data_IF_610298210968
#
_entry.id   IF_610298210968
#
_cell.length_a   1.000
_cell.length_b   1.000
_cell.length_c   1.000
_cell.angle_alpha   90.00
_cell.angle_beta   90.00
_cell.angle_gamma   90.00
#
_symmetry.space_group_name_H-M   'P 1'
#
loop_
_entity.id
_entity.type
_entity.pdbx_description
1 polymer ?
#
# COMPACT_ATOMS: atom_id res chain seq x y z
N UNK A 1 5.46 -8.47 -21.29
CA UNK A 1 4.73 -8.64 -22.97
C UNK A 1 4.56 -8.01 -23.90
N UNK A 2 4.87 -7.06 -23.88
CA UNK A 2 5.12 -6.12 -25.15
C UNK A 2 5.88 -6.59 -25.61
N UNK A 3 7.19 -7.15 -25.60
CA UNK A 3 8.47 -8.00 -26.55
C UNK A 3 7.78 -9.01 -27.40
N UNK A 4 6.56 -9.80 -26.99
CA UNK A 4 5.96 -11.16 -26.88
C UNK A 4 4.91 -10.59 -27.82
N UNK A 5 4.18 -9.99 -27.98
CA UNK A 5 3.44 -9.51 -28.87
C UNK A 5 3.83 -8.64 -30.13
N UNK A 6 4.85 -8.04 -30.15
CA UNK A 6 5.56 -8.07 -31.00
C UNK A 6 6.87 -8.81 -32.14
N UNK A 7 6.62 -9.80 -31.35
CA UNK A 7 7.49 -11.14 -31.68
C UNK A 7 5.68 -11.81 -32.28
N UNK A 8 4.91 -12.30 -32.11
CA UNK A 8 3.50 -12.44 -32.27
C UNK A 8 3.33 -11.58 -33.88
N UNK A 9 3.03 -10.17 -33.82
CA UNK A 9 3.05 -9.24 -34.66
C UNK A 9 3.73 -9.81 -35.95
N UNK A 10 5.39 -9.71 -35.95
CA UNK A 10 6.30 -9.79 -37.03
C UNK A 10 6.04 -11.63 -37.52
N UNK A 11 5.75 -12.37 -36.61
CA UNK A 11 5.55 -13.56 -37.33
C UNK A 11 4.36 -13.45 -38.12
N UNK A 12 3.28 -12.87 -37.67
CA UNK A 12 1.71 -13.31 -38.59
C UNK A 12 1.87 -12.08 -40.23
N UNK A 13 2.57 -10.74 -40.02
CA UNK A 13 3.22 -10.26 -41.10
C UNK A 13 4.11 -11.71 -42.00
N UNK A 14 5.14 -11.95 -41.50
CA UNK A 14 5.90 -12.89 -42.02
C UNK A 14 5.08 -13.91 -42.38
N UNK A 15 3.99 -14.74 -42.37
CA UNK A 15 3.21 -16.01 -42.64
C UNK A 15 2.00 -15.22 -43.66
N UNK A 16 1.97 -13.69 -43.59
CA UNK A 16 1.01 -13.27 -44.53
C UNK A 16 1.83 -13.30 -45.90
N UNK A 17 2.71 -12.90 -45.31
CA UNK A 17 4.11 -12.71 -46.56
C UNK A 17 4.00 -13.45 -47.53
N UNK A 18 4.60 -14.76 -46.90
CA UNK A 18 4.75 -16.76 -47.16
C UNK A 18 3.13 -16.80 -47.75
N UNK A 19 2.21 -16.17 -47.28
CA UNK A 19 0.77 -16.90 -47.92
C UNK A 19 0.83 -15.67 -48.93
N UNK A 20 0.92 -14.32 -49.62
CA UNK A 20 0.92 -13.77 -50.61
C UNK A 20 2.15 -14.59 -51.68
N UNK A 21 3.38 -14.63 -51.07
CA UNK A 21 4.33 -15.23 -52.02
C UNK A 21 3.91 -16.78 -52.48
N UNK A 22 3.17 -17.75 -51.52
CA UNK A 22 2.58 -18.71 -51.82
C UNK A 22 1.51 -18.86 -52.84
N UNK A 23 0.63 -17.81 -52.88
CA UNK A 23 -0.28 -17.55 -53.29
C UNK A 23 0.09 -17.39 -55.11
N UNK A 24 0.89 -16.46 -54.94
CA UNK A 24 1.38 -15.93 -56.64
C UNK A 24 2.63 -17.17 -57.18
N UNK A 25 2.90 -17.83 -56.22
CA UNK A 25 4.12 -19.39 -56.69
C UNK A 25 2.87 -20.05 -57.18
N UNK A 26 1.73 -20.58 -56.59
CA UNK A 26 0.93 -21.55 -56.59
C UNK A 26 0.16 -21.18 -57.97
N UNK A 27 -0.25 -19.81 -57.97
CA UNK A 27 -0.13 -19.12 -59.50
C UNK A 27 0.42 -19.59 -60.58
N UNK A 28 1.58 -18.98 -60.36
CA UNK A 28 2.56 -19.33 -61.28
C UNK A 28 3.11 -20.91 -61.59
N UNK A 29 2.94 -21.61 -61.09
CA UNK A 29 3.15 -22.74 -61.18
C UNK A 29 2.24 -23.74 -61.90
N UNK A 30 0.48 -23.37 -61.14
CA UNK A 30 -0.12 -23.25 -62.32
C UNK A 30 -0.70 -23.02 -63.95
N UNK A 31 -0.47 -21.60 -63.19
CA UNK A 31 -0.34 -21.57 -65.47
C UNK A 31 0.56 -21.99 -65.61
N UNK A 32 1.38 -22.05 -65.53
CA UNK A 32 3.06 -22.91 -66.30
C UNK A 32 2.63 -24.88 -66.05
N UNK A 33 1.78 -24.96 -65.39
CA UNK A 33 1.54 -26.61 -65.60
C UNK A 33 0.20 -26.80 -66.36
N UNK A 34 -0.12 -25.86 -66.89
CA UNK A 34 -1.56 -25.86 -67.50
C UNK A 34 -1.14 -24.85 -68.97
N UNK A 35 0.02 -24.04 -69.10
CA UNK A 35 0.77 -24.03 -70.28
C UNK A 35 1.38 -25.47 -71.18
N UNK A 36 1.73 -26.08 -69.71
CA UNK A 36 3.28 -27.83 -70.08
C UNK A 36 1.70 -28.61 -70.55
N UNK A 37 1.03 -28.32 -69.77
CA UNK A 37 -0.25 -29.77 -70.18
C UNK A 37 -0.85 -29.02 -71.46
N UNK A 38 -1.36 -27.74 -71.75
CA UNK A 38 -1.47 -27.62 -72.83
C UNK A 38 -0.77 -27.68 -74.23
N UNK A 39 0.38 -27.21 -74.04
CA UNK A 39 1.93 -27.53 -74.74
C UNK A 39 2.08 -29.14 -75.35
N UNK A 40 2.23 -29.91 -73.92
CA UNK A 40 2.34 -31.54 -74.18
C UNK A 40 0.69 -32.14 -74.74
N UNK A 41 -0.42 -31.30 -74.55
CA UNK A 41 -1.41 -32.35 -75.25
C UNK A 41 -1.24 -31.66 -76.79
N UNK A 42 -1.44 -30.28 -77.05
CA UNK A 42 -1.00 -30.18 -78.84
C UNK A 42 -0.14 -30.97 -79.53
N UNK A 43 1.09 -31.45 -78.64
CA UNK A 43 1.82 -31.80 -79.61
C UNK A 43 1.73 -33.13 -79.28
N UNK A 44 1.06 -34.09 -78.71
CA UNK A 44 1.03 -35.56 -78.45
C UNK A 44 -0.62 -35.72 -79.35
N UNK A 45 -1.17 -34.60 -79.39
CA UNK A 45 -2.46 -34.92 -80.27
C UNK A 45 -2.25 -35.29 -81.77
N UNK A 46 -1.08 -34.73 -82.15
CA UNK A 46 -0.50 -35.49 -83.21
C UNK A 46 -0.06 -36.67 -83.67
N UNK A 47 0.90 -36.91 -82.33
CA UNK A 47 1.54 -38.28 -82.27
C UNK A 47 1.11 -39.02 -82.21
N UNK A 48 -0.32 -39.14 -81.90
CA UNK A 48 -1.04 -40.36 -81.42
C UNK A 48 -1.51 -41.09 -82.88
N UNK A 49 -1.71 -40.28 -83.43
CA UNK A 49 -2.25 -40.32 -85.40
C UNK A 49 -0.76 -40.78 -86.12
N UNK A 50 0.10 -40.75 -85.77
CA UNK A 50 1.35 -41.34 -86.51
C UNK A 50 1.90 -42.86 -86.33
N UNK A 51 1.74 -43.39 -85.21
CA UNK A 51 1.86 -44.42 -84.88
C UNK A 51 1.36 -45.75 -84.92
N UNK A 52 -0.19 -45.67 -84.99
CA UNK A 52 -1.02 -46.81 -85.08
C UNK A 52 -1.16 -46.80 -86.93
N UNK A 53 -0.40 -47.52 -87.48
CA UNK A 53 -0.83 -47.68 -89.15
C UNK A 53 -2.45 -48.08 -89.28
N UNK A 54 -3.26 -47.59 -89.19
CA UNK A 54 -4.50 -47.78 -89.95
C UNK A 54 -4.96 -46.46 -90.76
N UNK A 55 -5.28 -46.58 -92.21
CA UNK A 55 -5.62 -45.67 -93.14
C UNK A 55 -6.80 -45.32 -92.75
N UNK A 56 -7.33 -44.36 -91.99
CA UNK A 56 -8.07 -42.84 -91.98
C UNK A 56 -7.90 -41.22 -91.88
N UNK A 57 -8.13 -41.21 -93.09
CA UNK A 57 -7.98 -39.48 -92.73
C UNK A 57 -8.65 -39.23 -91.62
N UNK A 58 -8.12 -39.47 -90.66
CA UNK A 58 -9.01 -38.14 -89.31
C UNK A 58 -9.30 -36.74 -89.75
N UNK A 59 -10.62 -37.19 -90.24
CA UNK A 59 -11.12 -35.36 -90.61
C UNK A 59 -11.09 -34.29 -89.44
N UNK A 60 -10.98 -33.10 -89.79
CA UNK A 60 -10.77 -32.07 -89.16
C UNK A 60 -12.09 -31.91 -88.24
N UNK A 61 -12.88 -32.15 -89.02
CA UNK A 61 -14.67 -32.34 -88.23
C UNK A 61 -14.93 -32.73 -87.68
N UNK A 62 -14.16 -33.55 -87.30
CA UNK A 62 -14.34 -35.04 -85.99
C UNK A 62 -13.48 -34.64 -84.37
N UNK A 63 -12.11 -33.80 -84.90
CA UNK A 63 -11.11 -33.55 -84.00
C UNK A 63 -11.44 -31.98 -83.34
N UNK A 64 -11.96 -31.25 -83.83
CA UNK A 64 -12.75 -29.86 -83.71
C UNK A 64 -12.93 -29.76 -82.45
N UNK A 65 -14.50 -30.49 -83.12
CA UNK A 65 -15.61 -30.52 -81.83
C UNK A 65 -14.91 -31.09 -80.68
N UNK A 66 -13.97 -31.69 -80.50
CA UNK A 66 -13.23 -32.25 -79.28
C UNK A 66 -12.24 -31.54 -78.85
N UNK A 67 -11.73 -30.84 -79.13
CA UNK A 67 -10.73 -30.20 -78.56
C UNK A 67 -11.63 -28.52 -78.36
N UNK A 68 -12.51 -28.41 -79.05
CA UNK A 68 -13.69 -27.07 -77.98
C UNK A 68 -13.81 -27.68 -77.32
N UNK A 69 -14.38 -28.77 -77.13
CA UNK A 69 -14.98 -28.89 -75.69
C UNK A 69 -13.85 -29.36 -74.83
N UNK A 70 -12.72 -29.60 -74.99
CA UNK A 70 -11.78 -29.58 -74.55
C UNK A 70 -11.22 -28.42 -73.50
N UNK A 71 -11.47 -27.53 -74.51
CA UNK A 71 -11.19 -26.05 -74.19
C UNK A 71 -11.99 -25.27 -73.23
N UNK A 72 -12.78 -25.45 -73.14
CA UNK A 72 -14.07 -25.31 -72.79
C UNK A 72 -14.33 -25.84 -71.42
N UNK A 73 -13.86 -26.92 -70.93
CA UNK A 73 -14.08 -27.92 -70.02
C UNK A 73 -12.87 -27.41 -69.10
N UNK A 74 -11.44 -26.98 -69.71
CA UNK A 74 -10.75 -26.20 -69.13
C UNK A 74 -11.01 -25.06 -68.31
N UNK A 75 -11.50 -24.35 -69.56
CA UNK A 75 -12.12 -22.77 -68.72
C UNK A 75 -12.60 -22.58 -67.14
N UNK A 76 -13.85 -23.71 -67.95
CA UNK A 76 -14.72 -23.93 -66.35
C UNK A 76 -13.67 -24.58 -65.27
N UNK A 77 -13.24 -25.50 -65.39
CA UNK A 77 -12.23 -26.72 -64.65
C UNK A 77 -11.19 -25.16 -63.54
N UNK A 78 -10.28 -24.28 -64.54
CA UNK A 78 -9.97 -22.92 -64.01
C UNK A 78 -10.79 -22.37 -63.21
N UNK A 79 -11.98 -21.67 -63.54
CA UNK A 79 -12.86 -20.47 -62.85
C UNK A 79 -13.10 -21.92 -61.45
N UNK A 80 -13.26 -22.68 -61.81
CA UNK A 80 -13.85 -23.53 -59.84
C UNK A 80 -12.62 -23.83 -59.55
N UNK A 81 -11.04 -23.45 -59.46
CA UNK A 81 -10.17 -23.31 -59.00
C UNK A 81 -9.86 -22.30 -58.31
N UNK A 82 -10.30 -21.65 -58.92
CA UNK A 82 -10.37 -19.67 -58.62
C UNK A 82 -11.30 -19.40 -57.76
N UNK A 83 -12.75 -19.80 -57.51
CA UNK A 83 -13.75 -19.84 -56.78
C UNK A 83 -13.40 -20.87 -55.53
N UNK A 84 -12.50 -22.29 -55.60
CA UNK A 84 -12.29 -22.68 -54.08
C UNK A 84 -11.29 -21.68 -53.54
N UNK A 85 -9.83 -21.07 -54.03
CA UNK A 85 -8.68 -20.09 -53.47
C UNK A 85 -10.17 -19.17 -52.85
N UNK A 86 -10.65 -18.42 -53.61
CA UNK A 86 -11.52 -17.55 -52.94
C UNK A 86 -12.27 -17.68 -51.77
N UNK A 87 -12.64 -19.09 -51.44
CA UNK A 87 -13.59 -19.42 -50.33
C UNK A 87 -12.51 -20.01 -49.66
N UNK A 88 -11.93 -20.26 -49.88
CA UNK A 88 -10.87 -20.53 -48.10
C UNK A 88 -10.21 -19.17 -48.01
N UNK A 89 -9.90 -18.05 -48.58
CA UNK A 89 -9.78 -17.32 -48.39
C UNK A 89 -10.97 -16.06 -47.44
N UNK A 90 -12.02 -16.48 -48.34
CA UNK A 90 -13.13 -15.77 -47.04
C UNK A 90 -13.54 -16.89 -45.97
N UNK A 91 -13.01 -18.16 -46.03
CA UNK A 91 -13.03 -19.02 -44.76
C UNK A 91 -11.76 -17.83 -43.81
N UNK A 92 -10.89 -17.40 -44.13
CA UNK A 92 -9.84 -17.53 -43.28
C UNK A 92 -9.71 -16.28 -42.66
N UNK A 93 -10.49 -14.85 -43.61
CA UNK A 93 -10.97 -14.36 -43.18
C UNK A 93 -11.78 -14.45 -41.82
N UNK A 94 -13.31 -14.98 -41.91
CA UNK A 94 -14.71 -15.05 -41.19
C UNK A 94 -13.74 -15.27 -40.00
N UNK A 95 -12.81 -16.61 -40.02
CA UNK A 95 -12.39 -17.14 -39.14
C UNK A 95 -11.11 -16.58 -38.12
N UNK A 96 -10.40 -15.41 -38.92
CA UNK A 96 -9.33 -14.42 -38.48
C UNK A 96 -9.82 -13.56 -37.50
N UNK A 97 -11.43 -13.22 -38.51
CA UNK A 97 -11.65 -11.74 -37.62
C UNK A 97 -12.52 -12.37 -36.53
N UNK A 98 -12.93 -13.15 -36.36
CA UNK A 98 -13.86 -13.76 -35.28
C UNK A 98 -13.06 -13.94 -34.68
N UNK A 99 -11.55 -14.66 -34.52
CA UNK A 99 -10.73 -14.82 -33.41
C UNK A 99 -10.54 -13.54 -32.63
N UNK A 100 -10.14 -12.77 -33.74
CA UNK A 100 -9.79 -11.17 -33.24
C UNK A 100 -10.59 -10.25 -32.36
N UNK A 101 -12.05 -11.03 -32.81
CA UNK A 101 -12.97 -10.10 -31.89
C UNK A 101 -12.99 -10.78 -30.72
N UNK A 102 -12.73 -11.98 -30.87
CA UNK A 102 -13.14 -12.83 -29.00
C UNK A 102 -11.87 -12.19 -28.00
N UNK A 103 -10.49 -12.38 -28.38
CA UNK A 103 -9.24 -11.75 -28.05
C UNK A 103 -9.44 -10.31 -27.97
N UNK A 104 -10.01 -9.16 -28.72
CA UNK A 104 -10.28 -7.67 -27.98
C UNK A 104 -11.24 -8.13 -27.19
N UNK A 105 -12.39 -8.79 -27.17
CA UNK A 105 -13.46 -8.51 -26.03
C UNK A 105 -12.81 -9.25 -24.80
N UNK A 106 -11.86 -10.21 -25.13
CA UNK A 106 -11.14 -11.01 -23.52
C UNK A 106 -10.36 -9.78 -22.88
N UNK A 107 -9.53 -8.72 -23.65
CA UNK A 107 -8.76 -7.69 -23.58
C UNK A 107 -9.40 -6.62 -22.71
N UNK A 108 -11.06 -6.47 -23.60
CA UNK A 108 -11.55 -5.30 -22.67
C UNK A 108 -11.99 -5.59 -21.42
N UNK A 109 -12.85 -6.71 -21.16
CA UNK A 109 -12.89 -7.76 -20.46
C UNK A 109 -12.27 -7.90 -18.89
N UNK A 110 -10.68 -8.41 -19.36
CA UNK A 110 -9.30 -8.44 -18.71
C UNK A 110 -9.00 -6.77 -18.27
N UNK A 111 -9.36 -6.16 -18.79
CA UNK A 111 -9.02 -4.51 -18.27
C UNK A 111 -10.58 -3.96 -17.20
N UNK A 112 -11.49 -4.29 -17.47
CA UNK A 112 -12.63 -3.76 -17.00
C UNK A 112 -12.44 -4.70 -15.37
N UNK A 113 -12.41 -5.99 -15.17
CA UNK A 113 -12.28 -6.49 -14.34
C UNK A 113 -11.17 -6.72 -13.36
N UNK A 114 -9.96 -5.82 -14.04
CA UNK A 114 -8.67 -4.89 -13.19
C UNK A 114 -9.14 -4.19 -12.64
N UNK A 115 -10.25 -3.05 -13.43
CA UNK A 115 -10.57 -2.16 -13.06
C UNK A 115 -11.41 -2.29 -11.47
N UNK A 116 -12.26 -3.10 -11.55
CA UNK A 116 -13.65 -3.34 -10.69
C UNK A 116 -12.81 -4.39 -9.45
N UNK A 117 -11.64 -4.93 -9.61
CA UNK A 117 -10.89 -5.43 -8.11
C UNK A 117 -9.82 -4.30 -7.81
N UNK A 118 -9.30 -3.44 -8.44
CA UNK A 118 -8.91 -2.23 -7.58
C UNK A 118 -9.42 -1.07 -7.13
N UNK A 119 -10.87 -1.25 -7.44
CA UNK A 119 -11.93 -0.27 -7.11
C UNK A 119 -12.40 -1.27 -5.85
N UNK A 120 -12.16 -2.54 -5.74
CA UNK A 120 -12.84 -3.16 -4.14
C UNK A 120 -11.72 -3.14 -3.25
N UNK A 121 -10.73 -2.94 -3.99
CA UNK A 121 -9.03 -2.73 -2.98
C UNK A 121 -9.25 -1.19 -2.27
N UNK A 122 -9.28 -0.32 -3.53
CA UNK A 122 -9.40 0.89 -2.46
C UNK A 122 -10.43 1.28 -1.61
N UNK A 123 -11.72 0.61 -1.31
CA UNK A 123 -12.35 0.64 -0.47
C UNK A 123 -11.80 0.34 0.57
N UNK A 124 -11.39 -1.01 0.76
CA UNK A 124 -10.98 -2.07 1.74
C UNK A 124 -9.48 -0.65 1.99
N UNK A 125 -8.35 -0.15 1.28
CA UNK A 125 -7.75 0.63 1.62
C UNK A 125 -7.88 1.76 2.06
N UNK A 126 -9.02 2.14 1.85
CA UNK A 126 -9.90 3.61 2.47
C UNK A 126 -10.23 3.22 4.11
N UNK A 127 -10.82 2.26 4.08
CA UNK A 127 -11.34 1.80 5.37
C UNK A 127 -10.04 1.48 6.34
N UNK A 128 -9.24 1.31 6.03
CA UNK A 128 -7.64 0.93 6.82
C UNK A 128 -7.01 1.90 7.03
N UNK A 129 -7.30 2.85 6.09
CA UNK A 129 -6.66 4.03 6.27
C UNK A 129 -7.24 5.37 7.41
N UNK A 130 -9.27 5.23 7.21
CA UNK A 130 -9.79 5.89 8.15
C UNK A 130 -9.61 5.31 9.55
N UNK A 131 -9.15 4.20 9.49
CA UNK A 131 -9.25 2.79 10.57
C UNK A 131 -7.87 3.46 11.53
N UNK A 132 -6.85 3.94 11.06
CA UNK A 132 -5.64 4.38 11.00
C UNK A 132 -5.63 5.80 11.92
N UNK A 133 -6.24 6.54 10.74
CA UNK A 133 -6.71 8.12 11.11
C UNK A 133 -7.37 8.27 12.51
N UNK A 134 -8.31 7.22 12.67
CA UNK A 134 -8.78 7.03 13.80
C UNK A 134 -7.99 6.97 14.91
N UNK A 135 -7.71 6.00 15.00
CA UNK A 135 -6.60 5.61 15.78
C UNK A 135 -5.73 6.33 16.53
N UNK A 136 -5.03 6.90 15.15
CA UNK A 136 -4.02 7.78 15.90
C UNK A 136 -4.36 9.07 16.50
N UNK A 137 -5.68 9.86 15.79
CA UNK A 137 -6.41 11.02 16.82
C UNK A 137 -7.01 10.26 18.11
N UNK A 138 -7.46 9.17 18.28
CA UNK A 138 -7.46 9.17 19.81
C UNK A 138 -6.12 9.03 20.27
N UNK A 139 -5.38 8.25 19.78
CA UNK A 139 -3.62 8.52 20.80
C UNK A 139 -3.31 10.00 20.99
N UNK A 140 -3.45 10.94 19.57
CA UNK A 140 -3.22 12.02 20.56
C UNK A 140 -3.97 12.66 21.45
N UNK A 141 -5.59 12.49 21.64
CA UNK A 141 -6.28 12.44 22.39
C UNK A 141 -5.99 11.90 24.00
N UNK A 142 -5.84 11.18 23.81
CA UNK A 142 -5.26 10.07 25.17
C UNK A 142 -3.92 10.54 25.93
N UNK A 143 -3.22 10.95 24.96
CA UNK A 143 -1.92 11.73 25.18
C UNK A 143 -1.64 12.83 25.61
N UNK A 144 -2.77 13.96 24.71
CA UNK A 144 -3.25 15.13 25.49
C UNK A 144 -3.47 14.71 26.78
N UNK A 145 -4.83 13.90 26.99
CA UNK A 145 -5.19 13.97 28.68
C UNK A 145 -3.75 13.70 29.72
N UNK A 146 -3.15 12.32 28.73
CA UNK A 146 -2.49 12.49 29.99
C UNK A 146 -1.18 13.39 30.74
N UNK A 147 -1.09 14.65 29.34
CA UNK A 147 0.15 15.67 29.62
C UNK A 147 -0.99 16.32 30.90
N UNK A 148 -2.31 16.41 30.65
CA UNK A 148 -2.71 17.29 31.81
C UNK A 148 -2.65 16.98 32.90
N UNK A 149 -3.30 15.59 33.35
CA UNK A 149 -2.92 14.95 34.58
C UNK A 149 -1.90 15.13 35.08
N UNK A 150 -0.56 15.08 34.24
CA UNK A 150 0.62 15.24 35.04
C UNK A 150 0.89 16.64 35.32
N UNK A 151 0.53 17.63 34.60
CA UNK A 151 0.51 18.91 35.22
C UNK A 151 0.14 19.28 35.78
N UNK A 152 -1.28 18.75 36.25
CA UNK A 152 -2.25 18.55 37.61
C UNK A 152 -1.29 18.11 38.97
N UNK A 153 -0.60 17.14 38.47
CA UNK A 153 -0.25 16.50 39.47
C UNK A 153 1.10 17.00 40.17
N UNK A 154 1.90 17.53 39.15
CA UNK A 154 2.64 18.86 39.64
C UNK A 154 2.57 19.83 40.47
N UNK A 155 1.15 20.35 40.16
CA UNK A 155 0.53 21.67 40.74
C UNK A 155 0.01 21.59 41.84
N UNK A 156 0.05 19.99 42.54
CA UNK A 156 -0.49 19.56 43.84
C UNK A 156 0.21 19.06 44.90
N UNK A 157 1.55 19.28 44.09
CA UNK A 157 3.08 18.94 44.62
C UNK A 157 3.44 20.01 45.00
N UNK A 158 3.74 20.92 44.62
CA UNK A 158 3.50 22.68 45.09
C UNK A 158 2.78 23.01 46.01
N UNK A 159 1.87 22.61 46.72
CA UNK A 159 0.96 22.52 47.79
C UNK A 159 1.41 21.63 48.65
N UNK A 160 1.86 20.77 48.21
CA UNK A 160 2.15 19.98 49.49
C UNK A 160 3.66 20.44 49.65
N UNK A 161 4.36 20.73 49.12
CA UNK A 161 6.04 21.38 49.31
C UNK A 161 5.41 22.60 50.67
N UNK A 162 4.25 23.73 50.27
CA UNK A 162 4.10 24.97 50.90
C UNK A 162 3.55 24.30 52.25
N UNK A 163 2.87 22.95 51.97
CA UNK A 163 2.88 22.71 53.73
C UNK A 163 3.25 22.45 54.56
N UNK A 164 4.48 21.66 54.20
CA UNK A 164 5.41 21.21 54.68
C UNK A 164 6.60 22.39 55.09
N UNK A 165 6.65 23.16 54.37
CA UNK A 165 7.15 24.63 54.76
C UNK A 165 6.37 24.85 56.07
N UNK A 166 5.05 25.33 56.05
CA UNK A 166 4.41 25.70 57.48
C UNK A 166 4.51 24.56 58.33
N UNK A 167 4.63 23.31 58.21
CA UNK A 167 4.83 22.53 59.05
C UNK A 167 5.96 22.66 60.13
N UNK A 168 7.33 22.79 59.22
CA UNK A 168 8.97 22.87 60.22
C UNK A 168 8.58 24.68 60.26
N UNK A 169 7.91 25.74 60.13
CA UNK A 169 7.99 26.86 60.89
C UNK A 169 6.86 26.70 62.17
N UNK A 170 5.38 26.17 62.21
CA UNK A 170 4.98 25.54 62.98
C UNK A 170 6.29 24.70 64.20
N UNK A 171 6.65 24.33 63.79
CA UNK A 171 7.63 23.28 64.68
C UNK A 171 8.47 24.40 65.69
N UNK A 172 9.48 25.13 64.23
CA UNK A 172 10.66 25.80 65.29
C UNK A 172 9.53 26.80 66.24
N UNK A 173 8.31 27.49 65.84
CA UNK A 173 7.69 27.94 66.99
C UNK A 173 7.37 27.57 68.23
N UNK A 174 6.91 26.35 68.04
CA UNK A 174 6.52 25.63 69.16
C UNK A 174 7.98 25.36 69.80
N UNK A 175 9.07 25.51 69.47
CA UNK A 175 10.41 25.18 69.69
C UNK A 175 10.34 26.29 70.80
N UNK A 176 10.53 27.59 70.27
CA UNK A 176 10.70 28.93 70.97
C UNK A 176 9.88 28.70 71.94
N UNK A 177 8.00 28.55 71.84
CA UNK A 177 7.44 28.83 73.26
C UNK A 177 7.91 27.71 74.39
N UNK A 178 8.32 26.46 73.86
CA UNK A 178 9.03 25.51 74.84
C UNK A 178 9.92 25.87 75.77
N UNK A 179 11.13 26.81 75.03
CA UNK A 179 11.92 27.62 75.77
C UNK A 179 11.71 28.59 76.85
N UNK A 180 10.55 29.52 76.34
CA UNK A 180 9.73 30.95 76.73
C UNK A 180 9.42 30.04 78.08
N UNK A 181 8.49 28.88 78.21
CA UNK A 181 7.76 28.51 79.25
C UNK A 181 8.69 28.43 80.28
N UNK A 182 10.07 27.25 79.76
CA UNK A 182 10.93 26.59 80.67
C UNK A 182 11.89 27.72 81.58
N UNK A 183 11.92 29.23 80.90
CA UNK A 183 12.89 30.09 81.06
C UNK A 183 11.70 30.44 82.16
N UNK A 184 10.09 30.99 81.80
CA UNK A 184 9.70 31.61 82.76
C UNK A 184 9.14 30.94 84.41
N UNK A 185 9.27 29.33 83.83
CA UNK A 185 8.64 28.44 85.13
C UNK A 185 10.17 28.00 85.93
N UNK A 186 11.34 28.38 85.68
CA UNK A 186 12.52 28.44 86.13
C UNK A 186 12.91 29.74 86.78
N UNK A 187 12.38 30.47 86.50
CA UNK A 187 12.33 31.80 86.99
C UNK A 187 11.47 32.18 88.47
N UNK A 188 10.20 31.63 88.52
CA UNK A 188 9.28 31.41 89.03
C UNK A 188 9.44 30.60 90.21
N UNK A 189 10.08 29.49 89.69
CA UNK A 189 10.27 28.73 91.05
C UNK A 189 12.06 29.39 92.25
N UNK A 190 13.02 30.20 91.29
CA UNK A 190 13.68 30.67 91.90
C UNK A 190 13.42 31.80 92.73
N UNK A 191 12.53 32.53 92.06
CA UNK A 191 12.07 33.76 93.02
C UNK A 191 10.76 33.34 93.99
N UNK A 192 10.45 32.11 94.12
CA UNK A 192 9.37 31.18 95.09
C UNK A 192 10.55 30.79 96.24
N UNK A 193 11.75 30.16 95.69
CA UNK A 193 12.62 30.06 96.75
C UNK A 193 13.33 31.08 97.61
N UNK A 194 13.51 32.34 97.24
CA UNK A 194 14.15 33.45 97.57
C UNK A 194 13.22 33.74 98.56
N UNK A 195 11.80 34.03 97.92
CA UNK A 195 10.81 34.69 98.79
C UNK A 195 10.95 33.90 100.50
N UNK A 196 10.90 32.82 100.05
CA UNK A 196 10.65 31.99 100.85
C UNK A 196 11.40 31.70 102.24
N UNK A 197 13.08 32.08 101.41
CA UNK A 197 14.31 31.44 102.28
C UNK A 197 14.19 33.43 103.29
N UNK A 198 13.89 34.23 102.63
CA UNK A 198 13.55 36.11 103.44
C UNK A 198 12.73 35.53 104.37
N UNK A 199 11.50 35.10 103.93
CA UNK A 199 10.15 34.96 105.73
C UNK A 199 10.79 33.96 106.27
N UNK A 200 11.54 33.08 106.05
CA UNK A 200 11.86 31.97 106.99
C UNK A 200 12.67 32.61 107.77
N UNK A 201 13.48 33.46 107.34
CA UNK A 201 14.86 34.36 108.00
C UNK A 201 14.09 35.35 108.94
N UNK A 202 12.92 36.14 108.34
CA UNK A 202 12.42 36.93 108.89
C UNK A 202 11.79 36.04 110.52
N UNK A 203 10.79 35.34 109.94
CA UNK A 203 10.24 34.47 110.78
C UNK A 203 10.97 33.94 112.25
N UNK A 204 12.29 32.97 112.10
CA UNK A 204 13.45 33.04 112.74
C UNK A 204 14.01 33.79 113.68
N UNK A 205 14.50 35.06 113.15
CA UNK A 205 14.53 36.04 114.21
C UNK A 205 13.22 36.45 114.60
N UNK A 206 12.02 36.94 114.81
CA UNK A 206 10.94 36.78 115.21
C UNK A 206 10.97 35.53 116.12
N UNK A 207 10.96 34.55 115.96
CA UNK A 207 10.81 32.99 116.78
C UNK A 207 11.79 32.76 117.47
N UNK A 208 12.90 33.65 117.34
CA UNK A 208 13.88 32.77 118.38
C UNK A 208 13.86 33.85 119.94
N UNK A 209 12.98 34.83 119.55
CA UNK A 209 12.91 35.71 120.78
C UNK A 209 11.58 34.89 121.29
N UNK A 210 10.67 34.19 120.88
CA UNK A 210 9.33 33.71 121.76
C UNK A 210 9.71 31.87 121.65
N UNK A 211 11.08 31.55 120.76
CA UNK A 211 11.05 29.89 121.20
C UNK A 211 12.27 29.42 121.81
N UNK A 212 13.06 30.43 122.72
CA UNK A 212 13.88 29.97 123.64
C UNK A 212 13.88 28.66 124.69
N UNK A 213 12.22 28.74 124.59
CA UNK A 213 11.32 27.90 126.08
C UNK A 213 10.92 26.84 124.99
N UNK A 214 11.08 26.07 124.01
CA UNK A 214 10.49 24.50 123.67
C UNK A 214 10.52 23.54 122.73
N UNK A 215 11.48 24.05 121.92
CA UNK A 215 11.30 23.34 120.52
C UNK A 215 12.68 22.84 119.49
N UNK A 216 13.71 22.87 120.17
CA UNK A 216 14.93 22.13 119.42
C UNK A 216 14.50 21.08 118.15
N UNK A 217 13.23 20.49 118.46
CA UNK A 217 13.81 19.26 117.84
C UNK A 217 12.81 19.35 116.01
N UNK A 218 11.41 20.05 116.39
CA UNK A 218 10.36 19.90 115.58
C UNK A 218 11.01 20.62 114.08
N UNK A 219 11.82 21.86 114.40
CA UNK A 219 12.12 22.87 112.78
C UNK A 219 13.30 22.37 112.07
N UNK A 220 14.12 21.38 112.35
CA UNK A 220 14.65 20.60 111.47
C UNK A 220 13.99 19.75 110.45
N UNK A 221 12.74 19.38 110.99
CA UNK A 221 11.87 17.98 109.98
C UNK A 221 10.96 18.73 108.96
N UNK A 222 10.58 20.23 109.62
CA UNK A 222 9.85 20.71 108.98
C UNK A 222 10.59 21.04 106.99
N UNK A 223 12.17 21.73 107.61
CA UNK A 223 13.23 22.26 106.63
C UNK A 223 13.23 20.86 105.25
N UNK A 224 13.58 20.06 105.97
CA UNK A 224 13.79 18.55 105.37
C UNK A 224 12.74 18.12 104.44
N UNK A 225 11.54 18.65 104.84
CA UNK A 225 10.27 17.90 103.94
C UNK A 225 10.36 18.72 102.94
N UNK A 226 10.35 20.06 102.87
CA UNK A 226 10.48 20.97 102.09
C UNK A 226 11.13 20.80 101.28
N UNK A 227 12.08 21.17 101.42
CA UNK A 227 13.30 21.05 100.65
C UNK A 227 13.45 19.69 99.90
N UNK A 228 13.14 18.55 100.33
CA UNK A 228 12.96 17.25 99.58
C UNK A 228 11.65 17.91 98.51
N UNK A 229 10.67 18.23 98.92
CA UNK A 229 9.56 18.61 98.28
C UNK A 229 9.84 19.18 96.82
N UNK A 230 11.05 20.56 97.18
CA UNK A 230 11.23 21.53 96.10
C UNK A 230 12.18 20.63 95.34
N UNK A 231 12.97 19.73 95.76
CA UNK A 231 13.90 18.92 94.89
C UNK A 231 12.64 18.02 93.92
N UNK A 232 11.63 17.34 94.32
CA UNK A 232 10.73 16.44 94.08
C UNK A 232 10.11 17.46 92.47
N UNK A 233 9.42 18.76 92.70
CA UNK A 233 9.32 19.72 91.95
C UNK A 233 10.12 20.06 90.73
N UNK A 234 11.39 20.43 90.99
CA UNK A 234 12.62 20.75 90.26
C UNK A 234 13.28 19.42 88.98
N UNK A 235 13.30 18.47 89.93
CA UNK A 235 12.83 16.90 89.38
C UNK A 235 12.41 16.70 88.24
N UNK A 236 11.33 16.79 88.76
CA UNK A 236 9.87 16.50 87.64
C UNK A 236 9.94 17.88 86.75
N UNK A 237 9.93 18.95 86.79
CA UNK A 237 10.61 20.25 85.89
C UNK A 237 11.29 19.58 84.43
N UNK A 238 12.36 19.26 85.04
CA UNK A 238 13.60 18.93 84.04
C UNK A 238 13.33 17.77 83.26
N UNK A 239 12.52 16.64 83.85
CA UNK A 239 12.23 15.68 83.32
C UNK A 239 10.91 15.99 82.12
N UNK A 240 10.06 16.60 82.86
CA UNK A 240 9.15 17.42 81.04
C UNK A 240 10.00 17.89 80.15
N UNK A 241 10.88 18.74 80.58
CA UNK A 241 11.80 19.52 79.96
C UNK A 241 12.24 18.67 78.54
N UNK A 242 13.32 17.68 79.48
CA UNK A 242 14.02 16.57 78.44
C UNK A 242 12.84 15.80 77.50
N UNK A 243 11.80 15.09 77.99
CA UNK A 243 10.64 14.93 77.32
C UNK A 243 9.87 16.14 75.92
N UNK A 244 9.72 17.59 76.70
CA UNK A 244 9.45 17.88 75.22
C UNK A 244 9.99 18.32 74.23
N UNK A 245 11.76 18.95 74.72
CA UNK A 245 13.19 18.65 73.69
C UNK A 245 12.77 17.44 72.79
N UNK A 246 12.67 16.09 73.43
CA UNK A 246 12.57 15.03 72.66
C UNK A 246 11.76 15.02 71.69
N UNK A 247 10.81 15.50 72.13
CA UNK A 247 9.33 15.60 71.26
C UNK A 247 9.66 16.25 70.41
N UNK A 248 10.00 17.60 70.35
CA UNK A 248 10.58 18.85 69.56
C UNK A 248 11.37 18.15 68.50
N UNK A 249 12.72 17.69 68.78
CA UNK A 249 13.99 17.23 68.13
C UNK A 249 13.43 15.73 67.05
N UNK A 250 12.32 14.96 67.99
CA UNK A 250 11.85 14.16 66.86
C UNK A 250 10.91 14.49 65.38
N UNK A 251 10.23 15.84 65.97
CA UNK A 251 9.31 16.51 64.80
C UNK A 251 10.10 16.88 63.68
N UNK A 252 10.80 17.49 64.43
CA UNK A 252 11.91 18.16 63.64
C UNK A 252 13.13 17.39 62.61
N UNK A 253 13.09 16.49 62.94
CA UNK A 253 13.95 15.12 62.56
C UNK A 253 13.28 14.56 61.15
N UNK A 254 11.55 14.10 61.75
CA UNK A 254 10.46 13.72 60.83
C UNK A 254 10.06 14.28 59.79
N UNK A 255 10.51 15.75 60.22
CA UNK A 255 10.26 17.00 59.24
C UNK A 255 11.16 17.08 58.29
N UNK A 256 12.61 16.89 58.57
CA UNK A 256 13.18 17.30 57.56
C UNK A 256 13.98 16.14 56.69
N UNK A 257 13.50 14.48 57.35
CA UNK A 257 13.57 13.67 56.28
C UNK A 257 12.73 12.87 55.30
N UNK A 258 11.20 13.87 55.72
CA UNK A 258 10.06 13.66 55.07
C UNK A 258 10.22 14.72 53.62
N UNK A 259 10.78 15.99 54.03
CA UNK A 259 10.77 17.24 53.13
C UNK A 259 12.14 16.58 52.03
N UNK A 260 12.87 15.91 52.44
CA UNK A 260 14.72 15.44 52.02
C UNK A 260 13.84 14.30 50.85
N UNK A 261 13.36 12.91 51.37
CA UNK A 261 12.47 12.53 50.76
C UNK A 261 11.46 12.79 49.63
N UNK A 262 10.48 13.68 50.03
CA UNK A 262 9.65 14.31 48.98
C UNK A 262 10.57 15.14 48.06
N UNK A 263 11.46 15.82 48.06
CA UNK A 263 12.20 16.31 47.13
C UNK A 263 13.32 16.05 46.26
N UNK A 264 13.62 14.60 47.07
CA UNK A 264 13.83 13.40 45.88
C UNK A 264 13.30 12.69 44.93
N UNK A 265 12.15 12.59 45.44
CA UNK A 265 11.13 11.98 44.76
C UNK A 265 10.58 12.72 43.87
N UNK A 266 10.33 14.33 43.85
CA UNK A 266 9.89 15.25 43.06
C UNK A 266 11.09 15.36 42.19
N UNK A 267 12.20 15.37 42.39
CA UNK A 267 12.92 15.40 41.21
C UNK A 267 13.30 14.87 40.39
N UNK A 268 13.50 13.41 40.67
CA UNK A 268 13.72 12.26 40.12
C UNK A 268 12.16 11.53 39.24
N UNK A 269 10.90 11.90 39.57
CA UNK A 269 9.36 12.34 39.14
C UNK A 269 9.56 13.33 37.96
N UNK A 270 10.25 14.29 38.22
CA UNK A 270 10.24 15.91 37.28
C UNK A 270 11.28 15.74 36.14
N UNK A 271 12.23 14.97 36.65
CA UNK A 271 13.42 14.66 35.43
C UNK A 271 12.70 13.86 34.32
N UNK A 272 11.80 12.59 34.71
CA UNK A 272 11.39 11.56 34.05
C UNK A 272 10.04 11.99 33.33
N UNK A 273 9.27 13.24 33.98
CA UNK A 273 7.90 13.56 33.05
C UNK A 273 8.75 14.63 32.09
N UNK A 274 10.15 15.32 32.31
CA UNK A 274 10.40 16.65 31.28
C UNK A 274 10.89 15.06 30.28
N UNK A 275 12.22 14.70 30.25
CA UNK A 275 12.90 13.80 29.48
C UNK A 275 11.41 12.94 28.73
N UNK A 276 10.33 12.42 29.19
CA UNK A 276 9.36 11.80 28.53
C UNK A 276 8.20 12.69 27.41
N UNK A 277 8.56 13.87 28.46
CA UNK A 277 7.43 14.85 27.71
C UNK A 277 8.09 15.88 26.22
N UNK A 278 9.30 15.67 26.67
CA UNK A 278 10.08 16.11 25.55
C UNK A 278 10.25 14.98 24.60
N UNK A 279 10.87 13.74 24.49
CA UNK A 279 10.74 12.41 24.07
C UNK A 279 9.10 12.40 23.54
N UNK A 280 8.23 12.46 23.81
CA UNK A 280 6.39 12.20 23.40
C UNK A 280 6.63 13.66 22.08
N UNK A 281 6.25 14.84 22.81
CA UNK A 281 6.40 16.01 21.77
C UNK A 281 7.16 15.77 20.57
N UNK A 282 8.40 15.77 20.78
CA UNK A 282 9.41 15.69 19.20
C UNK A 282 8.83 14.70 18.52
N UNK A 283 8.27 13.22 18.58
CA UNK A 283 8.31 11.77 17.84
C UNK A 283 6.52 12.08 17.33
N UNK A 284 5.53 12.76 18.47
CA UNK A 284 4.08 12.85 17.43
C UNK A 284 3.78 14.12 17.32
N UNK A 285 4.93 14.84 16.80
CA UNK A 285 4.63 16.41 16.14
C UNK A 285 5.26 16.26 14.46
N UNK A 286 6.09 14.65 14.22
CA UNK A 286 6.56 13.97 12.98
C UNK A 286 6.04 12.69 12.09
N UNK A 287 5.75 11.98 13.33
CA UNK A 287 5.37 10.93 12.93
C UNK A 287 4.10 10.60 12.20
N UNK A 288 3.13 11.13 12.57
CA UNK A 288 1.70 10.03 12.36
C UNK A 288 0.62 10.86 11.55
N UNK A 289 -0.19 12.19 11.55
CA UNK A 289 -0.69 12.40 10.42
C UNK A 289 -0.37 12.92 8.78
N UNK A 290 0.32 13.05 8.90
CA UNK A 290 0.99 13.40 7.18
C UNK A 290 1.48 11.87 6.52
N UNK A 291 2.09 11.08 7.39
CA UNK A 291 2.24 9.56 6.75
C UNK A 291 1.71 8.91 5.94
N UNK A 292 -0.27 8.63 6.60
CA UNK A 292 -0.82 8.18 6.57
C UNK A 292 -1.51 8.95 5.51
N UNK A 293 -1.90 10.04 5.09
CA UNK A 293 -2.18 10.96 4.33
C UNK A 293 -1.71 10.77 3.04
N UNK A 294 -0.38 11.10 3.11
CA UNK A 294 1.09 10.70 1.90
C UNK A 294 0.31 9.62 1.56
N UNK A 295 0.12 8.61 2.12
CA UNK A 295 0.06 6.96 1.30
C UNK A 295 -1.05 6.78 0.74
N UNK A 296 -2.20 7.25 1.48
CA UNK A 296 -3.24 7.24 0.90
C UNK A 296 -3.26 7.96 -0.44
N UNK A 297 -2.85 9.42 -0.55
CA UNK A 297 -2.84 9.86 -2.11
C UNK A 297 -1.90 9.60 -3.04
N UNK A 298 -1.02 8.48 -2.26
CA UNK A 298 0.10 7.80 -3.53
C UNK A 298 -0.63 6.72 -4.09
N UNK A 299 -1.26 5.81 -3.06
CA UNK A 299 -1.99 5.22 -3.36
C UNK A 299 -3.02 5.00 -4.54
N UNK A 300 -3.98 6.41 -4.09
CA UNK A 300 -4.83 6.73 -5.22
C UNK A 300 -4.37 7.31 -6.53
N UNK A 301 -3.78 7.98 -6.54
CA UNK A 301 -2.40 8.24 -7.86
C UNK A 301 -2.08 6.38 -8.62
N UNK A 302 -1.63 5.79 -7.72
CA UNK A 302 -0.98 4.38 -8.11
C UNK A 302 -2.49 3.90 -9.19
N UNK A 303 -3.51 3.76 -8.54
CA UNK A 303 -4.82 3.62 -8.71
C UNK A 303 -4.98 3.89 -9.91
N UNK A 304 -5.44 5.23 -10.06
CA UNK A 304 -5.36 6.10 -11.08
C UNK A 304 -4.90 6.08 -12.47
N UNK A 305 -3.68 5.42 -12.60
CA UNK A 305 -2.28 5.07 -13.39
C UNK A 305 -3.02 3.88 -13.76
N UNK A 306 -3.27 3.12 -13.09
CA UNK A 306 -3.54 1.71 -13.67
C UNK A 306 -4.24 1.44 -14.40
N UNK A 307 -5.54 2.24 -13.72
CA UNK A 307 -7.04 1.85 -14.48
C UNK A 307 -6.39 2.83 -15.99
N UNK A 308 -5.57 3.76 -15.81
CA UNK A 308 -5.07 4.44 -17.12
C UNK A 308 -4.67 3.31 -18.25
N UNK A 309 -3.80 2.80 -18.05
CA UNK A 309 -2.95 1.83 -18.11
C UNK A 309 -3.44 0.93 -18.57
N UNK A 310 -4.50 0.00 -18.04
CA UNK A 310 -4.87 -0.84 -18.56
C UNK A 310 -5.96 -0.51 -19.47
N UNK A 311 -6.71 1.20 -19.77
CA UNK A 311 -7.94 1.10 -21.07
C UNK A 311 -7.09 1.50 -21.37
N UNK A 312 -5.73 1.68 -21.69
CA UNK A 312 -4.75 2.48 -22.90
C UNK A 312 -4.89 1.19 -23.91
N UNK A 313 -4.04 0.34 -23.09
CA UNK A 313 -3.80 -1.21 -23.52
C UNK A 313 -4.60 -1.74 -23.61
N UNK A 314 -6.15 -1.96 -23.43
CA UNK A 314 -6.95 -2.36 -24.17
C UNK A 314 -7.67 -1.64 -25.41
N UNK A 315 -7.27 -0.28 -25.68
CA UNK A 315 -7.94 0.18 -26.62
C UNK A 315 -6.74 0.41 -27.47
N UNK A 316 -5.59 -0.26 -27.47
CA UNK A 316 -4.49 -0.38 -28.10
C UNK A 316 -4.75 -1.70 -28.81
N UNK A 317 -4.79 -2.86 -28.36
CA UNK A 317 -4.86 -3.47 -28.72
C UNK A 317 -6.61 -3.64 -30.13
N UNK A 318 -7.82 -3.21 -29.14
CA UNK A 318 -8.21 -3.13 -30.44
C UNK A 318 -8.45 -2.25 -32.00
N UNK A 319 -7.50 -1.20 -31.04
CA UNK A 319 -7.47 -0.66 -32.69
C UNK A 319 -6.54 -1.63 -33.65
N UNK A 320 -5.10 -2.58 -33.07
CA UNK A 320 -4.36 -2.86 -33.90
C UNK A 320 -5.47 -4.18 -34.50
N UNK A 321 -6.38 -5.21 -34.03
CA UNK A 321 -7.15 -5.42 -34.19
C UNK A 321 -8.20 -4.95 -35.14
N UNK A 322 -8.36 -4.21 -35.47
CA UNK A 322 -9.31 -3.19 -36.46
C UNK A 322 -8.43 -3.30 -37.37
N UNK A 323 -7.17 -2.75 -37.59
CA UNK A 323 -6.22 -2.54 -38.81
C UNK A 323 -5.89 -3.83 -39.39
N UNK A 324 -6.19 -5.20 -38.50
CA UNK A 324 -5.87 -6.64 -39.46
C UNK A 324 -6.94 -6.90 -40.07
N UNK A 325 -8.25 -6.83 -39.33
CA UNK A 325 -9.52 -7.00 -40.14
C UNK A 325 -9.69 -6.16 -41.46
N UNK A 326 -9.47 -4.50 -41.13
CA UNK A 326 -9.69 -3.96 -42.68
C UNK A 326 -8.44 -4.69 -43.60
N UNK A 327 -7.31 -5.22 -42.97
CA UNK A 327 -6.11 -5.62 -43.98
C UNK A 327 -6.61 -7.01 -44.83
N UNK A 328 -7.47 -7.88 -43.69
CA UNK A 328 -8.43 -9.09 -44.33
C UNK A 328 -9.23 -8.83 -45.32
N UNK A 329 -9.99 -7.95 -44.59
CA UNK A 329 -11.03 -7.62 -46.17
C UNK A 329 -10.25 -6.48 -47.41
N UNK A 330 -9.17 -6.18 -47.38
CA UNK A 330 -8.24 -5.58 -48.36
C UNK A 330 -8.08 -6.97 -49.02
N UNK A 331 -7.42 -7.88 -48.44
CA UNK A 331 -7.13 -8.85 -49.14
C UNK A 331 -8.03 -9.91 -50.04
N UNK A 332 -9.24 -9.84 -49.15
CA UNK A 332 -10.23 -10.32 -50.21
C UNK A 332 -10.79 -10.22 -51.30
N UNK A 333 -10.57 -8.53 -51.22
CA UNK A 333 -11.21 -7.49 -52.25
C UNK A 333 -10.04 -7.90 -53.54
N UNK A 334 -8.86 -8.14 -52.87
CA UNK A 334 -7.19 -8.25 -54.38
C UNK A 334 -7.20 -9.67 -54.84
N UNK A 335 -7.93 -10.31 -54.35
CA UNK A 335 -7.71 -11.73 -54.45
C UNK A 335 -9.05 -11.73 -55.69
N UNK A 336 -9.88 -11.39 -55.40
CA UNK A 336 -11.33 -11.08 -55.93
C UNK A 336 -11.43 -10.63 -57.09
N UNK A 337 -10.19 -9.26 -57.43
CA UNK A 337 -10.03 -8.66 -58.29
C UNK A 337 -8.99 -9.68 -59.66
N UNK A 338 -7.65 -10.19 -58.94
CA UNK A 338 -7.25 -11.38 -59.20
C UNK A 338 -7.95 -12.41 -59.78
N UNK A 339 -8.63 -12.86 -59.62
CA UNK A 339 -9.82 -13.52 -59.76
C UNK A 339 -10.28 -13.24 -61.01
N UNK A 340 -10.94 -12.16 -61.24
CA UNK A 340 -11.89 -11.28 -62.12
C UNK A 340 -11.03 -11.25 -63.30
N UNK A 341 -9.70 -10.77 -63.31
CA UNK A 341 -8.53 -10.52 -64.30
C UNK A 341 -8.40 -12.36 -64.82
N UNK A 342 -8.52 -12.99 -64.59
CA UNK A 342 -7.86 -14.43 -64.59
C UNK A 342 -8.60 -14.86 -65.50
N UNK A 343 -10.20 -14.61 -64.88
CA UNK A 343 -10.81 -15.34 -65.68
C UNK A 343 -11.53 -14.86 -66.77
N UNK A 344 -11.48 -13.37 -67.26
CA UNK A 344 -11.41 -12.73 -68.20
C UNK A 344 -9.90 -13.03 -69.53
N UNK A 345 -8.92 -13.47 -68.93
CA UNK A 345 -7.99 -13.57 -69.70
C UNK A 345 -7.81 -14.89 -69.91
N UNK A 346 -8.67 -16.06 -69.65
CA UNK A 346 -8.68 -17.50 -70.03
C UNK A 346 -9.88 -17.38 -71.02
N UNK A 347 -10.89 -16.68 -70.46
CA UNK A 347 -11.96 -16.39 -71.19
C UNK A 347 -11.64 -16.16 -72.61
N UNK A 348 -11.15 -14.83 -72.77
CA UNK A 348 -10.59 -14.45 -74.28
C UNK A 348 -9.61 -15.49 -75.09
N UNK A 349 -8.62 -16.01 -74.33
CA UNK A 349 -7.77 -16.71 -74.68
C UNK A 349 -8.26 -18.24 -75.16
N UNK A 350 -9.13 -18.70 -74.64
CA UNK A 350 -10.38 -19.88 -74.75
C UNK A 350 -10.95 -19.67 -75.79
N UNK A 351 -11.54 -18.60 -76.09
CA UNK A 351 -12.00 -17.86 -77.41
C UNK A 351 -11.01 -17.87 -78.93
N UNK A 352 -10.41 -16.99 -78.34
CA UNK A 352 -8.94 -16.84 -79.20
C UNK A 352 -8.49 -18.27 -80.05
N UNK A 353 -8.33 -19.53 -79.28
CA UNK A 353 -7.73 -20.82 -79.48
C UNK A 353 -9.30 -20.89 -80.44
N UNK A 354 -10.52 -21.02 -79.76
CA UNK A 354 -11.62 -21.72 -80.72
C UNK A 354 -11.52 -20.90 -82.11
N UNK A 355 -11.04 -20.16 -81.97
CA UNK A 355 -11.46 -19.43 -83.31
C UNK A 355 -10.03 -19.25 -84.61
N UNK A 356 -9.13 -19.60 -84.23
CA UNK A 356 -7.59 -19.50 -84.39
C UNK A 356 -8.17 -21.58 -85.53
N UNK A 357 -8.55 -22.32 -84.64
CA UNK A 357 -8.90 -23.70 -85.38
C UNK A 357 -10.10 -23.62 -85.86
N UNK A 358 -11.01 -22.76 -85.63
CA UNK A 358 -11.95 -22.52 -86.93
C UNK A 358 -11.54 -22.00 -88.16
N UNK A 359 -10.95 -21.28 -88.32
CA UNK A 359 -9.87 -20.64 -89.65
C UNK A 359 -9.34 -21.37 -90.40
N UNK A 360 -8.54 -22.40 -89.52
CA UNK A 360 -7.81 -23.42 -90.84
C UNK A 360 -8.51 -23.97 -92.09
N UNK A 361 -8.65 -23.74 -92.84
CA UNK A 361 -8.74 -24.33 -94.62
C UNK A 361 -8.52 -25.74 -94.46
N UNK A 362 -9.36 -26.39 -94.45
CA UNK A 362 -9.67 -27.83 -94.72
C UNK A 362 -9.02 -28.32 -96.08
N UNK A 363 -8.41 -26.85 -96.92
CA UNK A 363 -7.27 -27.59 -97.77
C UNK A 363 -5.86 -27.72 -97.69
N UNK A 364 -5.37 -27.15 -95.95
CA UNK A 364 -4.08 -26.85 -95.78
C UNK A 364 -3.30 -28.49 -95.46
N UNK A 365 -4.13 -29.71 -95.98
CA UNK A 365 -3.87 -30.78 -95.16
C UNK A 365 -3.74 -31.90 -96.88
N UNK A 366 -4.46 -31.51 -97.66
CA UNK A 366 -3.84 -32.29 -99.01
C UNK A 366 -3.13 -32.35 -99.60
N UNK A 367 -1.96 -31.32 -99.20
CA UNK A 367 -0.58 -31.13 -99.91
C UNK A 367 0.02 -31.89 -99.43
N UNK A 368 0.69 -33.46 -99.24
CA UNK A 368 1.85 -34.53 -99.54
C UNK A 368 0.92 -36.05 -99.31
N UNK A 369 0.28 -36.05 -100.99
CA UNK A 369 -0.01 -37.42 -101.18
C UNK A 369 -0.28 -36.73 -103.21
N UNK A 370 0.76 -36.64 -103.64
CA UNK A 370 0.88 -37.10 -105.12
C UNK A 370 1.88 -37.60 -105.33
N UNK A 371 2.29 -38.42 -106.33
CA UNK A 371 3.26 -39.42 -106.47
C UNK A 371 4.38 -39.20 -106.08
#
# INVERSE_FOLDING_TARGET
>A
MEKNYETHINEYKSSSEDLRLGCSAVGSDYTKKIHDFLQTHLRTTPRKLKNGADSSLVNFDDIFPEIKRKVNSSRVLYSSHFEVVQNVVRLHKASSNDALEEVSALASSNSCSIEEFIDAGAVEANSVFDDLQDALSSHQGETAHLARELRQLINTSETIHEFLDKLLEESKSLERHATEVDEIQLKSIVEFQKAYEEQSRSDAEKLIADMTTLVSGCMRRLKEMVDARLGDIKESVIGNKIFIDGHVSSMEGIAMDLKRKWQDSFKLAENNFKDSADFSAAKHCRMDANTAETALKQWQRTQESLNDMGSQHAATIASHFRSICDTNEQHDTEINSARVMAEEDITKNSENIVQCLGAIPVWTLVISQEP
#
